data_IF_554743847279
#
_entry.id   IF_554743847279
#
_cell.length_a   1.000
_cell.length_b   1.000
_cell.length_c   1.000
_cell.angle_alpha   90.00
_cell.angle_beta   90.00
_cell.angle_gamma   90.00
#
_symmetry.space_group_name_H-M   'P 1'
#
loop_
_entity.id
_entity.type
_entity.pdbx_description
1 polymer ?
#
# COMPACT_ATOMS: atom_id res chain seq x y z
N UNK A 1 -14.55 31.21 10.30
CA UNK A 1 -14.21 29.98 11.00
C UNK A 1 -14.70 28.57 11.01
N UNK A 2 -15.95 28.27 11.09
CA UNK A 2 -16.36 27.05 10.49
C UNK A 2 -16.43 26.25 9.30
N UNK A 3 -15.70 26.68 8.27
CA UNK A 3 -15.42 25.96 6.89
C UNK A 3 -13.70 25.58 6.79
N UNK A 4 -13.47 25.84 7.65
CA UNK A 4 -12.05 25.60 7.45
C UNK A 4 -11.73 24.39 8.65
N UNK A 5 -12.55 24.14 9.59
CA UNK A 5 -11.79 23.13 9.96
C UNK A 5 -12.74 21.55 9.26
N UNK A 6 -13.35 21.58 8.39
CA UNK A 6 -14.49 20.58 7.19
C UNK A 6 -12.95 20.28 6.47
N UNK A 7 -12.12 21.36 5.87
CA UNK A 7 -11.23 21.07 5.17
C UNK A 7 -9.96 20.37 5.46
N UNK A 8 -9.82 20.35 6.27
CA UNK A 8 -8.33 19.79 6.90
C UNK A 8 -8.60 18.06 7.79
N UNK A 9 -10.27 17.95 8.14
CA UNK A 9 -10.38 16.58 8.30
C UNK A 9 -10.07 15.51 7.02
N UNK A 10 -10.82 16.03 6.22
CA UNK A 10 -10.77 15.16 4.76
C UNK A 10 -9.32 14.60 4.48
N UNK A 11 -8.17 15.70 4.25
CA UNK A 11 -7.09 15.81 4.34
C UNK A 11 -6.10 15.06 5.97
N UNK A 12 -6.91 14.31 6.54
CA UNK A 12 -6.32 14.13 8.08
C UNK A 12 -6.84 12.60 7.67
N UNK A 13 -7.31 12.12 6.98
CA UNK A 13 -7.94 10.54 6.33
C UNK A 13 -6.65 9.91 5.92
N UNK A 14 -5.98 11.28 4.97
CA UNK A 14 -5.35 10.48 3.11
C UNK A 14 -4.10 9.85 3.75
N UNK A 15 -3.39 9.69 5.41
CA UNK A 15 -2.18 9.97 5.47
C UNK A 15 -2.15 8.91 6.77
N UNK A 16 -3.10 8.81 7.84
CA UNK A 16 -2.97 8.05 9.00
C UNK A 16 -3.14 6.30 8.33
N UNK A 17 -3.24 5.88 7.05
CA UNK A 17 -3.26 4.29 7.01
C UNK A 17 -2.59 3.96 5.76
N UNK A 18 -1.10 4.93 5.86
CA UNK A 18 -0.06 4.34 4.48
C UNK A 18 1.23 4.04 5.24
N UNK A 19 1.25 2.81 5.46
CA UNK A 19 2.35 2.06 5.50
C UNK A 19 2.92 2.31 3.99
N UNK A 20 4.00 2.90 4.31
CA UNK A 20 4.88 3.29 3.17
C UNK A 20 5.32 2.12 2.44
N UNK A 21 5.04 1.74 1.42
CA UNK A 21 5.78 0.69 0.87
C UNK A 21 6.82 0.48 0.76
N UNK A 22 7.59 1.92 0.38
CA UNK A 22 9.07 2.06 0.26
C UNK A 22 10.04 2.19 1.50
N UNK A 23 9.16 1.80 3.10
CA UNK A 23 9.81 1.96 4.23
C UNK A 23 10.75 0.31 4.05
N UNK A 24 9.81 -0.59 4.19
CA UNK A 24 10.10 -2.16 4.19
C UNK A 24 10.42 -2.61 3.17
N UNK A 25 10.53 -2.16 1.98
CA UNK A 25 10.79 -2.32 1.02
C UNK A 25 11.81 -1.96 -0.11
N UNK A 26 12.55 -0.92 0.41
CA UNK A 26 14.02 -0.01 0.43
C UNK A 26 14.62 -0.04 0.92
N UNK A 27 14.53 -0.42 2.17
CA UNK A 27 14.79 -0.36 3.07
C UNK A 27 15.61 -1.90 3.79
N UNK A 28 15.17 -3.08 2.74
CA UNK A 28 16.04 -4.36 2.48
C UNK A 28 15.14 -5.44 3.77
N UNK A 29 14.30 -4.76 4.18
CA UNK A 29 13.74 -5.67 5.41
C UNK A 29 12.14 -6.21 4.97
N UNK A 30 11.97 -5.94 3.33
CA UNK A 30 11.19 -6.83 2.43
C UNK A 30 11.84 -7.12 1.16
N UNK A 31 11.48 -8.20 0.31
CA UNK A 31 11.78 -8.09 -1.37
C UNK A 31 11.16 -7.06 -1.85
N UNK A 32 12.44 -6.85 -2.56
CA UNK A 32 12.01 -5.22 -3.69
C UNK A 32 11.26 -5.47 -4.57
N UNK A 33 10.48 -4.52 -5.01
CA UNK A 33 9.70 -4.30 -5.05
C UNK A 33 9.94 -4.18 -7.07
N UNK A 34 11.01 -3.79 -7.05
CA UNK A 34 11.17 -3.20 -8.67
C UNK A 34 11.71 -4.49 -9.42
N UNK A 35 11.19 -5.74 -8.28
CA UNK A 35 12.40 -6.78 -9.36
C UNK A 35 10.73 -7.58 -9.57
N UNK A 36 9.44 -7.06 -9.23
CA UNK A 36 8.23 -7.67 -9.80
C UNK A 36 7.82 -6.93 -10.91
N UNK A 37 7.19 -7.44 -11.94
CA UNK A 37 5.98 -6.07 -12.74
C UNK A 37 4.49 -5.88 -11.90
N UNK A 38 3.98 -4.94 -12.32
CA UNK A 38 2.81 -4.40 -11.81
C UNK A 38 1.97 -5.34 -11.54
N UNK A 39 1.56 -6.63 -12.46
CA UNK A 39 0.81 -7.59 -12.45
C UNK A 39 1.04 -8.82 -11.30
N UNK A 40 2.21 -9.01 -11.22
CA UNK A 40 2.46 -9.88 -9.88
C UNK A 40 2.64 -9.21 -8.47
N UNK A 41 2.92 -7.87 -8.62
CA UNK A 41 2.78 -7.41 -7.15
C UNK A 41 1.17 -7.09 -6.77
N UNK A 42 0.37 -7.07 -8.14
CA UNK A 42 -1.38 -6.75 -7.40
C UNK A 42 -1.33 -8.73 -7.36
N UNK A 43 -1.02 -9.50 -8.06
CA UNK A 43 -1.16 -10.62 -7.50
C UNK A 43 -1.20 -10.80 -6.05
N UNK A 44 0.39 -10.74 -5.98
CA UNK A 44 0.60 -11.16 -4.36
C UNK A 44 0.03 -10.76 -3.34
N UNK A 45 -0.35 -9.06 -3.72
CA UNK A 45 -0.55 -8.45 -2.48
C UNK A 45 -2.61 -8.54 -2.51
N UNK A 46 -2.67 -9.28 -3.36
CA UNK A 46 -4.29 -9.49 -3.25
C UNK A 46 -4.51 -10.99 -2.76
N UNK A 47 -3.36 -11.93 -2.49
CA UNK A 47 -3.22 -13.05 -1.92
C UNK A 47 -3.07 -12.70 0.12
N UNK A 48 -2.26 -11.75 -0.24
CA UNK A 48 -1.75 -10.99 1.60
C UNK A 48 -3.23 -10.34 1.97
N UNK A 49 -3.68 -10.04 1.02
CA UNK A 49 -5.19 -8.95 1.63
C UNK A 49 -6.13 -10.25 1.98
N UNK A 50 -5.92 -11.51 1.22
CA UNK A 50 -7.11 -12.97 1.56
C UNK A 50 -6.82 -13.50 2.67
N UNK A 51 -5.43 -13.14 3.44
CA UNK A 51 -4.89 -13.27 4.51
C UNK A 51 -4.00 -14.59 4.24
N UNK A 52 -3.75 -14.68 3.26
CA UNK A 52 -2.78 -15.82 2.74
C UNK A 52 -1.36 -15.39 3.07
N UNK A 53 0.16 -15.85 3.63
CA UNK A 53 1.34 -15.75 3.54
C UNK A 53 2.09 -15.16 4.65
N UNK A 54 2.77 -14.07 4.60
CA UNK A 54 3.67 -13.15 5.75
C UNK A 54 2.46 -12.42 6.44
N UNK A 55 2.02 -12.56 7.81
CA UNK A 55 1.32 -11.86 8.24
C UNK A 55 1.87 -10.56 8.88
N UNK A 56 2.63 -9.93 8.87
CA UNK A 56 3.09 -8.72 8.54
C UNK A 56 2.52 -7.99 6.95
N UNK A 57 2.60 -8.54 5.78
CA UNK A 57 2.04 -8.57 4.92
C UNK A 57 0.60 -8.32 5.24
N UNK A 58 0.28 -9.48 5.64
CA UNK A 58 -1.50 -9.58 5.91
C UNK A 58 -2.26 -8.46 6.27
N UNK A 59 -1.53 -8.16 7.22
CA UNK A 59 -1.81 -6.82 8.23
C UNK A 59 -1.59 -5.55 7.66
N UNK A 60 -0.36 -5.37 6.68
CA UNK A 60 -0.05 -3.57 6.01
C UNK A 60 -1.14 -3.73 4.82
N UNK A 61 -1.73 -4.74 4.45
CA UNK A 61 -2.36 -4.56 3.07
C UNK A 61 -4.11 -4.73 3.42
N UNK A 62 -4.38 -5.54 4.34
CA UNK A 62 -5.65 -5.95 4.23
C UNK A 62 -6.94 -4.68 4.65
N UNK A 63 -6.51 -3.61 4.82
CA UNK A 63 -7.45 -2.28 4.03
C UNK A 63 -7.54 -1.21 3.18
N UNK A 64 -6.68 -1.88 2.64
CA UNK A 64 -6.39 -1.33 1.14
C UNK A 64 -6.95 -1.48 -0.25
N UNK A 65 -7.69 -0.44 -0.63
CA UNK A 65 -8.83 -0.91 -1.74
C UNK A 65 -8.33 -1.47 -2.73
N UNK A 66 -8.75 -2.30 -4.16
CA UNK A 66 -7.83 -2.58 -5.01
C UNK A 66 -7.71 -1.47 -6.25
N UNK A 67 -8.13 -0.32 -6.29
CA UNK A 67 -7.22 0.41 -6.47
C UNK A 67 -6.01 0.89 -6.21
N UNK A 68 -5.94 1.05 -4.87
CA UNK A 68 -4.80 1.73 -4.20
C UNK A 68 -3.67 0.14 -4.34
N UNK A 69 -4.23 -1.24 -4.77
CA UNK A 69 -3.08 -1.93 -4.69
C UNK A 69 -2.65 -1.59 -6.27
N UNK A 70 -3.77 -1.66 -7.02
CA UNK A 70 -3.49 -1.36 -8.47
C UNK A 70 -1.79 0.06 -8.99
N UNK A 71 -2.70 1.35 -8.16
CA UNK A 71 -1.55 2.35 -7.72
C UNK A 71 -0.03 1.92 -7.74
N UNK A 72 -0.07 1.44 -6.36
CA UNK A 72 1.10 1.20 -5.64
C UNK A 72 2.15 0.19 -6.41
N UNK A 73 1.26 -1.35 -7.25
CA UNK A 73 1.92 -1.71 -7.76
C UNK A 73 2.66 -1.24 -9.20
N UNK A 74 2.10 0.10 -9.74
CA UNK A 74 2.19 0.94 -11.12
C UNK A 74 3.66 2.27 -10.83
N UNK A 75 3.11 2.45 -9.28
CA UNK A 75 4.35 2.85 -8.71
C UNK A 75 5.42 2.70 -8.14
N UNK A 76 5.77 1.67 -7.67
CA UNK A 76 6.76 0.58 -7.06
C UNK A 76 7.46 -0.48 -7.58
N UNK A 77 6.34 -1.26 -9.01
CA UNK A 77 6.81 -2.07 -9.54
C UNK A 77 7.78 -2.01 -11.14
N UNK A 78 8.35 -3.02 -11.31
CA UNK A 78 9.38 -2.85 -12.96
C UNK A 78 8.91 -2.21 -13.58
N UNK A 79 9.60 -1.31 -13.99
CA UNK A 79 9.06 -0.19 -15.18
C UNK A 79 10.05 -1.16 -16.21
#
# INVERSE_FOLDING_TARGET
>A
MKKLLAVAAVAGFAFAGNFNCAMCHNGGMAVKLDTMTPAEIVKKTKEFKAGKGNPMMVNAVKNMSDADIEAAAKEFGKK
#
